data_IF_350113635344
#
_entry.id   IF_350113635344
#
_cell.length_a   1.000
_cell.length_b   1.000
_cell.length_c   1.000
_cell.angle_alpha   90.00
_cell.angle_beta   90.00
_cell.angle_gamma   90.00
#
_symmetry.space_group_name_H-M   'P 1'
#
loop_
_entity.id
_entity.type
_entity.pdbx_description
1 polymer ?
#
# COMPACT_ATOMS: atom_id res chain seq x y z
N UNK A 1 -19.36 11.78 -21.25
CA UNK A 1 -19.75 12.27 -19.74
C UNK A 1 -18.36 12.56 -19.76
N UNK A 2 -18.15 14.30 -18.84
CA UNK A 2 -16.75 14.51 -17.93
C UNK A 2 -16.61 13.44 -16.98
N UNK A 3 -15.23 13.37 -17.07
CA UNK A 3 -14.75 12.29 -15.89
C UNK A 3 -14.88 13.35 -14.72
N UNK A 4 -15.46 12.63 -13.63
CA UNK A 4 -15.51 13.49 -12.26
C UNK A 4 -14.47 12.80 -11.26
N UNK A 5 -13.64 13.45 -11.24
CA UNK A 5 -12.36 13.10 -10.08
C UNK A 5 -12.80 12.55 -8.79
N UNK A 6 -12.51 11.73 -8.11
CA UNK A 6 -13.14 11.19 -6.85
C UNK A 6 -11.67 11.55 -5.93
N UNK A 7 -12.53 12.00 -4.71
CA UNK A 7 -11.90 12.49 -3.42
C UNK A 7 -12.42 11.87 -2.30
N UNK A 8 -12.60 10.14 -2.19
CA UNK A 8 -13.29 9.36 -1.33
C UNK A 8 -12.32 8.60 -0.77
N UNK A 9 -12.97 7.73 0.10
CA UNK A 9 -11.82 7.01 1.11
C UNK A 9 -12.16 5.83 -0.37
N UNK A 10 -12.73 5.13 -1.43
CA UNK A 10 -12.85 4.82 -1.95
C UNK A 10 -14.17 4.43 -2.77
N UNK A 11 -14.15 3.98 -3.97
CA UNK A 11 -12.93 3.85 -5.23
C UNK A 11 -11.87 5.21 -5.36
N UNK A 12 -10.27 4.82 -4.88
CA UNK A 12 -9.52 5.84 -5.45
C UNK A 12 -9.36 6.00 -6.62
N UNK A 13 -9.04 7.72 -6.52
CA UNK A 13 -8.83 8.25 -8.31
C UNK A 13 -7.27 7.66 -8.35
N UNK A 14 -7.10 7.11 -9.45
CA UNK A 14 -5.77 6.38 -9.96
C UNK A 14 -5.29 6.93 -11.24
N UNK A 15 -4.06 8.09 -11.36
CA UNK A 15 -3.30 8.38 -12.16
C UNK A 15 -3.29 7.30 -13.32
N UNK A 16 -3.35 8.12 -15.17
CA UNK A 16 -3.04 7.30 -15.86
C UNK A 16 -1.91 6.40 -15.93
N UNK A 17 -0.90 7.32 -15.40
CA UNK A 17 0.40 6.17 -15.34
C UNK A 17 0.23 5.13 -14.84
N UNK A 18 -0.32 5.26 -12.87
CA UNK A 18 -0.56 4.22 -12.18
C UNK A 18 -1.64 2.95 -13.21
N UNK A 19 -2.60 3.48 -13.86
CA UNK A 19 -3.58 2.64 -14.24
C UNK A 19 -2.79 1.95 -15.74
N UNK A 20 -1.73 2.28 -16.31
CA UNK A 20 -0.97 1.65 -17.70
C UNK A 20 0.05 0.60 -17.01
N UNK A 21 0.11 1.16 -15.47
CA UNK A 21 1.06 -0.30 -15.01
C UNK A 21 0.54 -1.51 -14.80
N UNK A 22 -0.61 -1.24 -14.62
CA UNK A 22 -1.33 -2.50 -14.47
C UNK A 22 -1.44 -3.25 -15.25
N UNK A 23 -1.41 -2.73 -16.84
CA UNK A 23 -2.20 -3.22 -17.94
C UNK A 23 -0.67 -4.05 -18.33
N UNK A 24 0.74 -3.97 -17.80
CA UNK A 24 1.91 -4.76 -18.36
C UNK A 24 1.79 -6.26 -17.94
N UNK A 25 2.29 -6.90 -18.59
CA UNK A 25 2.46 -8.35 -18.85
C UNK A 25 2.94 -8.56 -17.10
N UNK A 26 1.99 -10.18 -16.91
CA UNK A 26 2.54 -10.75 -15.38
C UNK A 26 3.88 -11.16 -15.74
N UNK A 27 4.82 -11.07 -14.06
CA UNK A 27 6.03 -12.05 -14.68
C UNK A 27 6.17 -12.80 -12.92
N UNK A 28 7.14 -13.89 -13.52
CA UNK A 28 6.75 -14.82 -12.19
C UNK A 28 7.49 -14.45 -11.03
N UNK A 29 7.13 -14.71 -9.73
CA UNK A 29 7.45 -13.81 -8.27
C UNK A 29 9.32 -14.38 -8.36
N UNK A 30 9.50 -15.60 -8.57
CA UNK A 30 10.50 -16.41 -8.01
C UNK A 30 11.69 -16.11 -9.29
N UNK A 31 11.25 -15.31 -10.37
CA UNK A 31 12.23 -14.91 -11.55
C UNK A 31 13.52 -13.39 -11.45
N UNK A 32 14.33 -13.21 -12.10
CA UNK A 32 15.24 -11.92 -11.80
C UNK A 32 14.12 -10.81 -11.91
N UNK A 33 13.31 -10.99 -13.18
CA UNK A 33 11.96 -8.98 -13.50
C UNK A 33 11.72 -9.42 -12.15
N UNK A 34 11.17 -9.80 -10.92
CA UNK A 34 11.04 -9.87 -9.83
C UNK A 34 11.63 -9.50 -8.88
N UNK A 35 12.71 -9.75 -8.45
CA UNK A 35 13.65 -9.60 -7.74
C UNK A 35 14.41 -8.11 -8.12
N UNK A 36 14.58 -7.72 -9.29
CA UNK A 36 15.01 -6.16 -9.68
C UNK A 36 13.98 -5.14 -9.52
N UNK A 37 12.56 -5.73 -9.58
CA UNK A 37 11.30 -5.11 -9.23
C UNK A 37 11.65 -4.31 -8.60
N UNK A 38 11.39 -5.71 -7.23
CA UNK A 38 11.77 -5.47 -5.71
C UNK A 38 12.77 -4.83 -5.36
N UNK A 39 13.86 -5.17 -5.47
CA UNK A 39 15.15 -4.71 -5.46
C UNK A 39 15.47 -2.33 -5.74
N UNK A 40 13.87 -2.25 -7.13
CA UNK A 40 13.92 -1.17 -7.27
C UNK A 40 12.92 -0.18 -6.74
N UNK A 41 11.98 -1.22 -5.99
CA UNK A 41 10.87 -0.56 -5.57
C UNK A 41 11.72 0.31 -3.45
N UNK A 42 12.54 -1.04 -3.12
CA UNK A 42 11.89 -0.79 -1.52
C UNK A 42 12.72 0.18 -1.22
N UNK A 43 14.03 0.82 -1.67
CA UNK A 43 14.73 2.10 -1.62
C UNK A 43 13.44 3.35 -1.54
N UNK A 44 12.62 3.35 -2.78
CA UNK A 44 11.71 4.51 -3.09
C UNK A 44 10.67 4.04 -1.96
N UNK A 45 10.36 3.06 -1.83
CA UNK A 45 9.34 3.16 -0.31
C UNK A 45 9.84 3.48 0.73
N UNK A 46 10.85 3.37 0.96
CA UNK A 46 12.04 3.42 2.03
C UNK A 46 12.14 5.22 2.39
N UNK A 47 12.29 5.79 1.12
CA UNK A 47 12.21 6.77 1.31
C UNK A 47 10.62 7.75 1.68
N UNK A 48 10.07 6.98 0.84
CA UNK A 48 8.74 7.37 1.00
C UNK A 48 8.06 7.60 2.60
N UNK A 49 8.72 6.66 3.10
CA UNK A 49 8.41 6.26 4.69
C UNK A 49 8.68 7.25 5.53
N UNK A 50 10.06 7.52 5.26
CA UNK A 50 11.43 8.18 6.32
C UNK A 50 11.55 6.84 6.82
N UNK A 51 12.04 5.45 6.32
CA UNK A 51 12.27 4.15 7.21
C UNK A 51 13.62 3.67 6.39
N UNK A 52 14.34 3.15 7.76
CA UNK A 52 15.12 2.17 6.62
C UNK A 52 15.03 0.34 6.64
N UNK A 53 13.79 0.04 7.25
CA UNK A 53 13.25 -0.77 7.68
C UNK A 53 13.06 -1.40 6.45
N UNK A 54 12.51 -2.97 6.29
CA UNK A 54 11.96 -3.29 5.49
C UNK A 54 10.31 -2.66 5.25
N UNK A 55 9.94 -2.55 3.79
CA UNK A 55 8.54 -2.07 3.37
C UNK A 55 7.66 -3.25 2.77
N UNK A 56 6.59 -3.60 3.59
CA UNK A 56 6.13 -4.92 2.82
C UNK A 56 4.31 -4.45 2.56
N UNK A 57 4.13 -4.54 1.14
CA UNK A 57 2.75 -4.85 0.82
C UNK A 57 1.98 -6.14 1.34
N UNK A 58 0.51 -5.65 2.08
CA UNK A 58 -0.34 -6.29 2.04
C UNK A 58 -1.35 -6.61 0.90
N UNK A 59 -1.99 -7.40 0.27
CA UNK A 59 -3.23 -7.64 -0.61
C UNK A 59 -4.24 -8.05 0.25
N UNK A 60 -4.32 -8.03 1.65
CA UNK A 60 -5.28 -7.19 2.58
C UNK A 60 -5.97 -6.27 2.35
N UNK A 61 -7.50 -6.03 3.31
CA UNK A 61 -7.53 -4.75 2.95
C UNK A 61 -6.81 -3.69 4.20
N UNK A 62 -6.95 -2.53 4.01
CA UNK A 62 -6.70 -1.86 4.96
C UNK A 62 -6.52 -2.59 6.78
N UNK A 63 -7.74 -2.88 6.76
CA UNK A 63 -8.35 -3.45 8.11
C UNK A 63 -7.55 -4.33 8.71
N UNK A 64 -7.48 -5.41 7.63
CA UNK A 64 -6.46 -6.63 8.00
C UNK A 64 -5.20 -6.14 8.66
N UNK A 65 -4.67 -5.26 7.67
CA UNK A 65 -2.96 -4.58 8.49
C UNK A 65 -3.54 -4.02 9.84
N UNK A 66 -4.60 -3.50 9.70
CA UNK A 66 -4.44 -2.28 11.04
C UNK A 66 -4.91 -3.50 12.23
N UNK A 67 -5.45 -4.39 12.17
CA UNK A 67 -5.85 -5.38 12.88
C UNK A 67 -4.49 -5.97 13.72
N UNK A 68 -3.32 -6.30 12.46
CA UNK A 68 -2.60 -6.63 12.39
C UNK A 68 -1.33 -5.69 13.55
N UNK A 69 -1.62 -5.12 13.52
CA UNK A 69 -0.96 -3.47 14.18
C UNK A 69 -1.14 -3.44 15.25
N UNK A 70 -2.24 -3.76 15.57
CA UNK A 70 -3.22 -3.73 17.14
C UNK A 70 -2.18 -5.27 18.05
N UNK A 71 -2.31 -6.18 17.16
CA UNK A 71 -2.39 -7.25 17.77
C UNK A 71 -1.04 -7.44 18.80
N UNK A 72 -0.01 -6.41 17.41
CA UNK A 72 1.32 -6.56 17.46
C UNK A 72 2.00 -6.24 18.69
N UNK A 73 1.20 -4.62 18.47
CA UNK A 73 1.38 -3.62 19.71
C UNK A 73 1.04 -2.97 20.54
N UNK A 74 0.29 -3.71 21.32
CA UNK A 74 -1.23 -3.12 21.86
C UNK A 74 -0.61 -4.85 23.05
N UNK A 75 -0.29 -4.02 24.31
CA UNK A 75 -0.06 -4.61 25.63
C UNK A 75 -1.24 -5.14 26.69
N UNK A 76 -2.06 -3.95 26.44
CA UNK A 76 -2.74 -3.96 27.47
C UNK A 76 -4.10 -3.33 27.61
N UNK A 77 -3.52 -1.72 26.84
CA UNK A 77 -4.70 -0.78 26.86
C UNK A 77 -4.53 0.37 25.25
N UNK A 78 -5.72 0.48 24.76
CA UNK A 78 -5.33 1.59 23.10
C UNK A 78 -6.29 2.53 23.50
N UNK A 79 -5.96 3.55 23.22
CA UNK A 79 -6.68 4.61 22.94
C UNK A 79 -7.27 5.00 22.08
N UNK A 80 -8.49 4.85 21.66
CA UNK A 80 -9.05 5.34 19.86
C UNK A 80 -9.53 6.80 20.17
N UNK A 81 -8.78 7.32 19.77
CA UNK A 81 -9.47 9.29 19.41
C UNK A 81 -10.59 8.92 17.96
N UNK A 82 -11.76 9.14 18.36
CA UNK A 82 -12.94 8.99 17.36
C UNK A 82 -13.33 10.09 16.90
N UNK A 83 -13.05 10.73 15.83
CA UNK A 83 -13.70 11.73 15.10
C UNK A 83 -14.33 11.53 13.65
N UNK A 84 -15.67 12.16 13.54
CA UNK A 84 -16.29 11.75 12.46
C UNK A 84 -17.19 10.83 12.68
N UNK A 85 -18.12 10.28 11.75
CA UNK A 85 -19.11 9.29 11.65
C UNK A 85 -18.63 8.06 12.22
#
# INVERSE_FOLDING_TARGET
MPHVKLHIPGPVEVSQKTFEAFCKPMIGHRGQGFKDLYAKIQPQLQSLLYTKQLVYFSTSSAWGVMEGAIRNVVQKKVLNCMCGA
#
